data_IF_590296382493
#
_entry.id   IF_590296382493
#
_cell.length_a   1.000
_cell.length_b   1.000
_cell.length_c   1.000
_cell.angle_alpha   90.00
_cell.angle_beta   90.00
_cell.angle_gamma   90.00
#
_symmetry.space_group_name_H-M   'P 1'
#
loop_
_entity.id
_entity.type
_entity.pdbx_description
1 polymer ?
#
# COMPACT_ATOMS: atom_id res chain seq x y z
N UNK A 1 12.40 13.03 -33.50
CA UNK A 1 12.36 12.59 -32.41
C UNK A 1 13.52 11.75 -32.08
N UNK A 2 14.45 12.59 -31.34
CA UNK A 2 15.49 11.85 -30.60
C UNK A 2 15.18 10.92 -29.27
N UNK A 3 16.11 9.83 -29.43
CA UNK A 3 15.60 8.49 -28.14
C UNK A 3 15.97 9.10 -27.31
N UNK A 4 15.29 9.54 -26.39
CA UNK A 4 15.81 10.00 -24.42
C UNK A 4 16.64 9.19 -24.27
N UNK A 5 17.94 9.92 -24.01
CA UNK A 5 18.87 9.34 -22.87
C UNK A 5 18.36 7.83 -22.01
N UNK A 6 18.92 6.26 -22.01
CA UNK A 6 18.74 5.79 -20.94
C UNK A 6 18.71 6.20 -19.57
N UNK A 7 17.53 5.35 -18.52
CA UNK A 7 17.96 6.27 -17.04
C UNK A 7 19.76 5.54 -16.67
N UNK A 8 19.53 6.53 -16.16
CA UNK A 8 21.01 6.99 -15.70
C UNK A 8 21.63 5.39 -15.02
N UNK A 9 23.09 5.11 -15.39
CA UNK A 9 23.34 3.71 -14.87
C UNK A 9 23.52 3.71 -13.42
N UNK A 10 23.52 4.61 -12.33
CA UNK A 10 24.37 5.12 -11.50
C UNK A 10 23.60 4.77 -9.85
N UNK A 11 23.43 3.84 -9.25
CA UNK A 11 22.48 3.71 -7.88
C UNK A 11 21.09 3.35 -8.11
N UNK A 12 20.72 3.01 -6.91
CA UNK A 12 19.00 2.63 -7.27
C UNK A 12 18.27 3.78 -7.62
N UNK A 13 18.65 4.88 -8.10
CA UNK A 13 17.66 5.40 -8.53
C UNK A 13 17.03 6.53 -7.59
N UNK A 14 16.65 6.33 -6.38
CA UNK A 14 16.02 7.14 -5.14
C UNK A 14 17.76 8.17 -5.22
N UNK A 15 16.92 9.76 -4.98
CA UNK A 15 18.47 10.57 -4.51
C UNK A 15 18.83 10.77 -3.06
N UNK A 16 19.91 11.45 -3.55
CA UNK A 16 20.24 11.39 -1.69
C UNK A 16 19.54 12.17 -1.05
N UNK A 17 20.01 12.13 0.67
CA UNK A 17 19.36 12.63 1.29
C UNK A 17 17.91 11.61 1.64
N UNK A 18 16.91 13.01 2.45
CA UNK A 18 15.90 12.65 2.61
C UNK A 18 14.81 13.17 2.04
N UNK A 19 13.93 12.43 1.71
CA UNK A 19 12.93 12.39 0.67
C UNK A 19 11.58 11.72 1.20
N UNK A 20 10.24 12.33 0.45
CA UNK A 20 9.10 11.56 0.10
C UNK A 20 9.18 10.88 -0.33
N UNK A 21 8.01 9.96 -0.76
CA UNK A 21 7.39 8.77 -1.67
C UNK A 21 6.07 9.06 -1.90
N UNK A 22 5.87 9.50 -3.45
CA UNK A 22 4.32 10.38 -3.37
C UNK A 22 3.41 9.29 -4.17
N UNK A 23 2.49 9.24 -4.27
CA UNK A 23 1.18 8.68 -4.97
C UNK A 23 0.79 9.56 -5.55
N UNK A 24 0.94 10.17 -6.84
CA UNK A 24 -0.29 10.84 -7.72
C UNK A 24 -1.34 10.24 -8.00
N UNK A 25 -1.65 8.98 -8.14
CA UNK A 25 -2.93 8.36 -8.47
C UNK A 25 -3.80 7.74 -7.30
N UNK A 26 -3.04 8.30 -6.16
CA UNK A 26 -3.52 8.61 -5.00
C UNK A 26 -3.75 9.66 -4.41
N UNK A 27 -4.73 11.01 -4.79
CA UNK A 27 -5.13 11.92 -4.51
C UNK A 27 -3.63 12.98 -4.06
N UNK A 28 -1.98 12.63 -4.16
CA UNK A 28 -0.98 12.78 -4.42
C UNK A 28 -0.60 12.45 -2.96
N UNK A 29 -1.08 11.72 -2.28
CA UNK A 29 -0.70 10.63 -0.85
C UNK A 29 0.33 10.14 -0.97
N UNK A 30 1.32 10.34 0.18
CA UNK A 30 2.85 9.66 0.27
C UNK A 30 2.70 8.69 1.41
N UNK A 31 3.93 7.79 1.23
CA UNK A 31 4.14 6.73 2.08
C UNK A 31 4.57 7.35 3.11
N UNK A 32 3.93 6.20 4.27
CA UNK A 32 4.07 6.68 5.94
C UNK A 32 3.84 5.14 6.66
N UNK A 33 5.19 5.43 7.52
CA UNK A 33 5.13 4.29 8.48
C UNK A 33 3.59 4.32 9.34
N UNK A 34 2.67 3.60 9.32
CA UNK A 34 1.05 3.81 10.08
C UNK A 34 1.54 4.29 11.60
N UNK A 35 1.01 5.26 11.68
CA UNK A 35 1.20 5.82 12.92
C UNK A 35 2.43 6.42 13.48
N UNK A 36 3.02 6.67 12.98
CA UNK A 36 4.59 6.74 13.57
C UNK A 36 5.24 5.56 14.14
N UNK A 37 4.91 4.55 14.52
CA UNK A 37 5.05 3.33 15.02
C UNK A 37 6.46 2.46 14.77
N UNK A 38 7.35 2.58 15.71
CA UNK A 38 9.11 2.60 15.86
C UNK A 38 9.23 0.89 15.94
N UNK A 39 8.46 0.42 16.13
CA UNK A 39 7.80 -1.28 16.36
C UNK A 39 8.20 -2.46 15.02
N UNK A 40 9.21 -3.48 15.23
CA UNK A 40 9.28 -4.17 13.87
C UNK A 40 7.89 -4.68 13.57
N UNK A 41 7.88 -4.72 11.85
CA UNK A 41 6.64 -5.22 11.54
C UNK A 41 5.54 -3.97 11.29
N UNK A 42 5.96 -2.56 11.82
CA UNK A 42 4.80 -1.65 11.71
C UNK A 42 4.67 -1.61 10.44
N UNK A 43 3.34 -1.37 9.61
CA UNK A 43 3.07 -1.57 8.61
C UNK A 43 3.69 -0.14 7.50
N UNK A 44 3.78 -0.18 6.72
CA UNK A 44 3.81 0.95 5.79
C UNK A 44 2.93 1.36 4.80
N UNK A 45 2.39 2.19 4.78
CA UNK A 45 0.93 2.85 4.11
C UNK A 45 1.05 3.94 3.41
N UNK A 46 0.13 4.27 2.21
CA UNK A 46 0.12 5.57 1.54
C UNK A 46 -0.89 6.52 2.98
N UNK A 47 -1.03 7.45 3.11
CA UNK A 47 -1.35 8.73 4.07
C UNK A 47 -1.46 10.11 3.47
N UNK A 48 -2.04 10.60 3.97
CA UNK A 48 -1.73 12.42 3.44
C UNK A 48 -0.66 12.90 4.20
N UNK A 49 -0.54 13.28 2.97
CA UNK A 49 0.76 14.50 3.12
C UNK A 49 0.97 15.72 4.45
N UNK A 50 1.93 15.51 5.42
CA UNK A 50 1.63 16.39 6.26
C UNK A 50 3.29 16.60 6.35
N UNK A 51 3.75 16.59 5.36
CA UNK A 51 5.36 17.23 5.51
C UNK A 51 5.38 18.85 5.15
N UNK A 52 4.61 19.09 4.65
CA UNK A 52 4.59 21.16 4.39
C UNK A 52 4.19 21.37 5.93
N UNK A 53 3.93 20.56 6.93
CA UNK A 53 4.45 21.38 8.18
C UNK A 53 5.27 21.34 9.05
N UNK A 54 6.13 20.55 8.45
CA UNK A 54 7.37 20.35 9.15
C UNK A 54 7.62 20.36 10.47
N UNK A 55 7.00 19.17 11.06
CA UNK A 55 6.47 18.76 12.39
C UNK A 55 7.27 17.26 12.55
N UNK A 56 7.37 17.24 14.25
CA UNK A 56 8.03 15.69 14.48
C UNK A 56 7.25 14.96 14.23
N UNK A 57 5.96 15.06 13.94
CA UNK A 57 5.20 13.82 13.33
C UNK A 57 4.58 13.89 11.74
N UNK A 58 5.43 13.73 11.28
CA UNK A 58 5.87 14.15 9.68
C UNK A 58 7.21 13.24 9.28
N UNK A 59 8.09 13.27 10.75
CA UNK A 59 9.32 12.36 10.12
C UNK A 59 8.88 10.58 9.77
N UNK A 60 7.59 10.16 10.05
CA UNK A 60 7.33 8.92 9.84
C UNK A 60 6.74 8.87 7.98
N UNK A 61 6.70 10.07 7.69
CA UNK A 61 6.83 9.90 6.02
C UNK A 61 8.10 10.38 4.79
N UNK A 62 9.62 10.40 6.30
CA UNK A 62 10.65 10.70 5.86
C UNK A 62 11.79 9.58 5.53
N UNK A 63 11.92 9.22 4.13
CA UNK A 63 12.75 7.72 3.87
C UNK A 63 13.98 8.64 2.95
N UNK A 64 14.99 7.57 3.53
CA UNK A 64 16.08 7.58 2.88
C UNK A 64 17.26 6.58 2.36
N UNK A 65 18.09 6.16 1.70
CA UNK A 65 18.46 5.54 0.76
C UNK A 65 20.04 5.03 1.67
N UNK A 66 20.80 3.91 2.72
CA UNK A 66 21.78 4.08 3.23
C UNK A 66 22.72 3.78 2.08
N UNK A 67 24.16 3.73 2.39
CA UNK A 67 25.04 3.62 1.53
C UNK A 67 24.87 1.75 1.27
N UNK A 68 24.17 0.83 1.88
CA UNK A 68 24.09 -0.44 0.99
C UNK A 68 22.81 -0.70 0.53
N UNK A 69 22.33 0.60 0.00
CA UNK A 69 20.66 0.74 -1.01
C UNK A 69 19.82 0.14 -0.45
N UNK A 70 19.46 0.42 1.04
CA UNK A 70 18.49 -0.43 1.50
C UNK A 70 17.70 1.07 2.22
N UNK A 71 16.60 1.06 1.60
CA UNK A 71 15.23 2.45 1.90
C UNK A 71 15.39 1.94 3.40
N UNK A 72 15.16 2.80 3.76
CA UNK A 72 14.93 3.53 5.53
C UNK A 72 13.94 4.13 6.04
N UNK A 73 13.35 4.08 6.90
CA UNK A 73 12.40 5.09 7.79
C UNK A 73 13.48 6.40 8.42
N UNK A 74 13.22 7.66 8.12
CA UNK A 74 14.31 8.62 9.10
C UNK A 74 13.88 8.14 10.62
N UNK A 75 12.63 8.40 10.61
CA UNK A 75 12.17 8.43 12.19
C UNK A 75 12.24 7.34 13.00
N UNK A 76 12.89 6.02 12.67
CA UNK A 76 13.45 5.31 13.39
C UNK A 76 14.61 4.90 12.83
N UNK A 77 15.45 4.44 11.42
CA UNK A 77 16.45 4.10 11.40
C UNK A 77 16.50 2.74 11.05
N UNK A 78 14.44 2.21 10.82
CA UNK A 78 14.35 0.70 10.34
C UNK A 78 14.26 0.96 9.20
N UNK A 79 14.71 -0.22 8.59
CA UNK A 79 14.81 -0.71 6.96
C UNK A 79 13.30 -0.82 6.64
N UNK A 80 12.50 -0.86 5.17
CA UNK A 80 11.56 -1.23 4.77
C UNK A 80 11.85 -2.78 4.55
N UNK A 81 10.73 -3.38 5.11
CA UNK A 81 11.20 -4.97 4.57
C UNK A 81 9.68 -5.20 3.92
N UNK A 82 9.70 -6.73 3.90
CA UNK A 82 8.57 -7.25 3.49
C UNK A 82 8.35 -8.23 4.52
N UNK A 83 6.64 -8.76 4.48
CA UNK A 83 6.07 -9.49 5.52
C UNK A 83 5.38 -10.66 4.75
N UNK A 84 5.85 -11.13 4.19
CA UNK A 84 5.63 -12.98 3.37
C UNK A 84 4.01 -13.29 3.30
N UNK A 85 4.04 -12.86 4.87
CA UNK A 85 2.31 -13.64 5.54
C UNK A 85 1.41 -13.00 5.50
N UNK A 86 2.02 -11.46 5.91
CA UNK A 86 0.94 -10.38 5.67
C UNK A 86 1.03 -9.85 4.17
N UNK A 87 1.65 -10.21 3.43
CA UNK A 87 1.68 -9.70 1.60
C UNK A 87 1.49 -8.13 1.66
N UNK A 88 2.63 -7.98 2.46
CA UNK A 88 2.70 -6.24 2.84
C UNK A 88 3.95 -5.77 3.18
N UNK A 89 4.34 -3.91 3.16
CA UNK A 89 5.58 -3.45 3.51
C UNK A 89 5.29 -3.61 5.09
N UNK A 90 6.35 -3.40 5.67
CA UNK A 90 6.83 -3.19 7.20
C UNK A 90 7.84 -2.90 7.51
N UNK A 91 8.21 -2.36 8.48
CA UNK A 91 9.67 -1.61 8.74
C UNK A 91 10.50 -3.10 9.68
N UNK A 92 11.29 -3.10 9.46
CA UNK A 92 12.09 -4.28 9.89
C UNK A 92 13.80 -3.41 10.69
N UNK A 93 13.74 -4.13 12.06
CA UNK A 93 15.19 -3.69 12.68
C UNK A 93 15.75 -4.42 12.54
N UNK A 94 17.13 -3.81 12.05
CA UNK A 94 18.29 -4.54 11.96
C UNK A 94 19.32 -4.87 12.96
N UNK A 95 19.89 -6.24 12.59
CA UNK A 95 20.27 -6.63 11.13
C UNK A 95 19.30 -7.57 10.97
N UNK A 96 18.88 -7.29 9.27
CA UNK A 96 17.59 -8.39 8.67
C UNK A 96 18.53 -8.91 7.76
N UNK A 97 19.13 -10.53 7.70
CA UNK A 97 19.27 -11.26 6.25
C UNK A 97 18.70 -10.95 5.00
N UNK A 98 17.35 -10.86 5.53
CA UNK A 98 16.06 -10.80 4.05
C UNK A 98 15.57 -9.70 3.92
N UNK A 99 16.17 -8.70 3.37
CA UNK A 99 15.50 -7.32 3.00
C UNK A 99 15.75 -6.87 1.71
N UNK A 100 14.41 -6.38 1.08
CA UNK A 100 14.42 -6.09 0.13
C UNK A 100 14.87 -5.19 -0.78
N UNK A 101 15.70 -4.96 -1.83
CA UNK A 101 16.06 -3.94 -2.35
C UNK A 101 15.29 -3.22 -3.43
N UNK A 102 15.17 -1.90 -2.34
CA UNK A 102 14.07 -1.12 -3.60
C UNK A 102 14.95 -0.13 -4.63
N UNK A 103 14.64 -0.34 -5.85
CA UNK A 103 14.74 0.65 -6.83
C UNK A 103 14.22 1.77 -7.74
N UNK A 104 14.41 2.96 -7.95
CA UNK A 104 13.45 4.12 -8.63
C UNK A 104 13.94 4.55 -10.13
N UNK A 105 12.50 4.19 -10.95
CA UNK A 105 13.14 4.97 -12.31
C UNK A 105 12.24 6.45 -12.30
N UNK A 106 12.91 6.98 -12.28
CA UNK A 106 12.52 8.64 -12.27
C UNK A 106 11.59 8.84 -14.08
N UNK A 107 11.91 7.95 -15.00
CA UNK A 107 11.03 7.95 -16.38
C UNK A 107 9.99 7.50 -15.94
N UNK A 108 9.81 6.39 -15.52
CA UNK A 108 8.64 5.43 -15.41
C UNK A 108 7.61 5.48 -14.11
N UNK A 109 8.76 6.25 -13.55
CA UNK A 109 8.04 6.97 -11.81
C UNK A 109 7.49 5.45 -11.75
N UNK A 110 8.42 4.17 -11.33
CA UNK A 110 7.99 2.90 -11.00
C UNK A 110 8.79 3.00 -9.60
N UNK A 111 8.88 2.46 -8.74
CA UNK A 111 9.36 1.69 -7.76
C UNK A 111 9.69 -0.13 -7.74
N UNK A 112 10.58 -0.29 -8.24
CA UNK A 112 11.01 -1.50 -8.96
C UNK A 112 11.69 -2.30 -7.37
N UNK A 113 11.12 -3.54 -6.67
CA UNK A 113 11.10 -4.03 -5.54
C UNK A 113 11.72 -5.61 -5.96
N UNK A 114 12.75 -6.12 -5.28
CA UNK A 114 13.59 -7.31 -5.69
C UNK A 114 13.42 -8.00 -4.47
N UNK A 115 12.66 -8.48 -4.54
CA UNK A 115 12.28 -9.76 -2.80
C UNK A 115 14.12 -11.25 -2.84
N UNK A 116 14.45 -11.41 -1.64
CA UNK A 116 15.78 -12.32 -1.44
C UNK A 116 15.02 -13.22 -1.71
N UNK A 117 15.19 -14.47 -2.63
CA UNK A 117 14.40 -15.40 -2.88
C UNK A 117 13.76 -15.55 -4.06
N UNK A 118 13.41 -14.91 -4.70
CA UNK A 118 12.42 -14.53 -5.62
C UNK A 118 12.74 -13.57 -6.68
N UNK A 119 13.99 -12.95 -6.94
CA UNK A 119 14.83 -12.85 -7.92
C UNK A 119 14.42 -12.80 -9.73
N UNK A 120 13.97 -14.22 -9.69
CA UNK A 120 13.60 -14.45 -10.72
C UNK A 120 13.00 -13.53 -11.70
N UNK A 121 11.78 -13.07 -10.66
CA UNK A 121 10.26 -11.95 -11.13
C UNK A 121 10.95 -10.78 -10.82
N UNK A 122 10.52 -9.44 -11.46
CA UNK A 122 9.91 -8.07 -11.39
C UNK A 122 9.17 -7.99 -10.41
N UNK A 123 9.05 -7.32 -9.06
CA UNK A 123 8.02 -6.92 -8.72
C UNK A 123 8.13 -5.26 -8.57
N UNK A 124 6.74 -4.80 -8.68
CA UNK A 124 6.34 -2.98 -8.35
C UNK A 124 5.85 -2.67 -7.13
N UNK A 125 6.38 -1.62 -5.82
CA UNK A 125 5.48 -1.24 -5.44
C UNK A 125 4.23 -0.12 -6.04
N UNK A 126 3.21 -0.98 -4.97
CA UNK A 126 1.64 -0.23 -5.50
C UNK A 126 0.79 0.13 -4.64
N UNK A 127 0.02 1.42 -4.63
CA UNK A 127 -0.80 1.38 -3.47
C UNK A 127 -2.47 1.20 -4.18
N UNK A 128 -2.96 0.27 -3.18
CA UNK A 128 -4.07 -0.10 -3.76
C UNK A 128 -5.07 0.66 -3.62
N UNK A 129 -6.60 0.73 -4.81
CA UNK A 129 -7.33 1.16 -4.30
C UNK A 129 -8.02 0.31 -2.96
N UNK A 130 -9.24 1.34 -2.14
CA UNK A 130 -10.03 0.88 -1.66
C UNK A 130 -11.47 1.05 -2.67
N UNK A 131 -12.11 -0.57 -2.71
CA UNK A 131 -13.13 -0.28 -2.99
C UNK A 131 -14.23 0.39 -2.86
N UNK A 132 -15.02 1.82 -3.36
CA UNK A 132 -15.93 2.32 -2.57
C UNK A 132 -17.30 1.15 -1.88
N UNK A 133 -17.41 1.78 -0.72
CA UNK A 133 -18.16 1.06 0.15
C UNK A 133 -19.34 0.82 -1.16
N UNK A 134 -19.83 -0.56 -1.62
CA UNK A 134 -20.97 -1.19 -2.36
C UNK A 134 -22.34 -0.42 -1.51
N UNK A 135 -22.82 0.56 -2.11
CA UNK A 135 -23.89 0.83 -1.41
C UNK A 135 -24.92 0.04 -1.44
N UNK A 136 -25.05 -1.17 -0.49
CA UNK A 136 -26.21 -2.26 -0.55
C UNK A 136 -27.06 -1.27 0.03
N UNK A 137 -27.97 -0.03 -0.90
CA UNK A 137 -28.80 -0.20 -1.18
C UNK A 137 -29.61 -1.28 -1.66
N UNK A 138 -30.11 -2.51 -0.17
CA UNK A 138 -30.83 -3.50 -1.03
C UNK A 138 -32.60 -2.72 -1.13
N UNK A 139 -32.55 -2.45 -2.48
CA UNK A 139 -33.62 -2.16 -2.46
C UNK A 139 -35.03 -3.29 -2.15
N UNK A 140 -35.57 -3.46 -0.82
CA UNK A 140 -36.62 -4.75 -0.87
C UNK A 140 -37.32 -3.88 -1.05
N UNK A 141 -38.10 -4.49 -2.05
CA UNK A 141 -39.62 -4.17 -2.91
C UNK A 141 -40.45 -4.25 -1.91
N UNK A 142 -41.35 -2.62 -1.69
CA UNK A 142 -42.26 -2.85 -1.23
C UNK A 142 -43.43 -3.38 -1.81
N UNK A 143 -43.30 -4.94 -0.80
CA UNK A 143 -44.87 -5.43 -0.92
C UNK A 143 -46.05 -4.82 0.08
N UNK A 144 -46.55 -3.95 -0.52
CA UNK A 144 -47.95 -3.37 -0.19
C UNK A 144 -48.71 -4.34 0.44
N UNK A 145 -49.50 -4.65 1.54
CA UNK A 145 -50.17 -5.75 1.64
C UNK A 145 -51.39 -6.27 0.87
N UNK A 146 -52.17 -7.33 0.58
CA UNK A 146 -53.35 -7.45 0.60
C UNK A 146 -53.87 -8.70 1.31
N UNK A 147 -54.14 -9.15 2.66
CA UNK A 147 -55.16 -10.15 3.06
C UNK A 147 -55.03 -11.62 2.96
N UNK A 148 -55.35 -12.32 4.20
CA UNK A 148 -56.20 -13.46 4.42
C UNK A 148 -55.47 -14.48 4.66
N UNK A 149 -56.29 -14.82 5.73
CA UNK A 149 -56.59 -16.17 6.85
C UNK A 149 -56.08 -17.42 7.35
N UNK A 150 -55.55 -17.43 8.56
CA UNK A 150 -55.69 -19.03 9.08
C UNK A 150 -54.18 -19.53 8.85
N UNK A 151 -53.56 -19.89 9.61
CA UNK A 151 -53.74 -20.29 11.66
C UNK A 151 -52.72 -21.29 11.99
N UNK A 152 -52.16 -21.43 12.99
CA UNK A 152 -51.39 -21.65 14.09
C UNK A 152 -50.04 -22.34 13.92
N UNK A 153 -49.55 -22.38 14.57
CA UNK A 153 -48.16 -22.79 15.75
C UNK A 153 -46.64 -22.47 15.51
N UNK A 154 -45.94 -22.33 16.17
CA UNK A 154 -44.54 -22.57 16.15
C UNK A 154 -43.64 -23.94 15.98
N UNK A 155 -42.47 -23.67 15.33
CA UNK A 155 -41.93 -24.63 14.72
C UNK A 155 -40.67 -24.46 14.73
N UNK A 156 -39.75 -24.35 15.33
CA UNK A 156 -38.00 -24.17 15.51
C UNK A 156 -37.32 -25.66 14.96
N UNK A 157 -36.56 -25.31 13.87
CA UNK A 157 -35.47 -26.82 14.01
C UNK A 157 -34.64 -26.50 14.54
N UNK A 158 -34.49 -27.51 15.17
CA UNK A 158 -33.29 -28.33 15.57
C UNK A 158 -31.22 -28.45 14.96
N UNK A 159 -30.42 -27.43 15.63
CA UNK A 159 -28.95 -27.71 14.98
C UNK A 159 -28.43 -28.65 15.26
N UNK A 160 -28.80 -29.91 14.80
CA UNK A 160 -27.90 -31.17 14.55
C UNK A 160 -28.35 -31.47 13.22
N UNK A 161 -27.89 -31.40 12.57
CA UNK A 161 -27.16 -31.92 11.15
C UNK A 161 -25.14 -31.53 10.54
N UNK A 162 -24.54 -32.34 11.75
CA UNK A 162 -23.23 -32.31 11.39
C UNK A 162 -22.97 -33.59 10.74
N UNK A 163 -23.42 -33.83 9.38
CA UNK A 163 -22.15 -34.97 8.48
C UNK A 163 -21.35 -34.42 7.30
N UNK A 164 -20.11 -34.44 7.40
CA UNK A 164 -19.52 -34.11 6.84
C UNK A 164 -18.95 -34.75 5.31
N UNK A 165 -18.49 -33.34 4.59
CA UNK A 165 -18.39 -34.22 3.11
C UNK A 165 -16.71 -33.20 2.42
N UNK A 166 -15.61 -34.13 2.56
CA UNK A 166 -14.44 -33.55 1.92
C UNK A 166 -14.69 -33.96 0.58
N UNK A 167 -14.40 -32.72 -0.15
CA UNK A 167 -14.01 -32.80 -1.54
C UNK A 167 -13.77 -31.46 -1.70
N UNK A 168 -12.35 -31.05 -2.46
CA UNK A 168 -11.65 -30.39 -3.59
C UNK A 168 -12.79 -29.90 -4.13
N UNK A 169 -12.72 -28.82 -4.68
CA UNK A 169 -13.39 -27.60 -5.44
C UNK A 169 -12.30 -26.08 -4.80
N UNK A 170 -11.12 -25.77 -5.89
CA UNK A 170 -11.17 -25.45 -7.19
C UNK A 170 -11.31 -23.53 -7.01
N UNK A 171 -9.74 -23.01 -6.93
CA UNK A 171 -8.99 -21.92 -7.86
C UNK A 171 -10.35 -21.48 -8.94
N UNK A 172 -11.30 -20.94 -8.74
CA UNK A 172 -11.96 -20.26 -9.66
C UNK A 172 -12.14 -18.56 -9.02
N UNK A 173 -11.49 -17.80 -9.10
CA UNK A 173 -11.88 -16.31 -9.68
C UNK A 173 -12.03 -16.09 -10.88
N UNK A 174 -13.58 -16.15 -11.03
CA UNK A 174 -13.62 -15.86 -12.09
C UNK A 174 -13.52 -14.39 -12.35
N UNK A 175 -12.68 -14.03 -12.93
CA UNK A 175 -11.83 -12.96 -13.34
C UNK A 175 -13.05 -12.65 -14.76
N UNK A 176 -13.81 -12.22 -14.75
CA UNK A 176 -14.67 -11.73 -15.94
C UNK A 176 -14.77 -10.48 -15.61
N UNK A 177 -14.52 -9.47 -16.47
CA UNK A 177 -14.61 -8.41 -16.91
C UNK A 177 -14.46 -7.42 -15.91
N UNK A 178 -13.76 -6.92 -15.37
CA UNK A 178 -13.54 -5.47 -14.53
C UNK A 178 -13.08 -4.40 -15.80
N UNK A 179 -13.44 -4.18 -16.58
CA UNK A 179 -13.37 -3.40 -17.55
C UNK A 179 -14.14 -2.05 -17.35
N UNK A 180 -13.79 -1.07 -16.39
CA UNK A 180 -14.13 0.00 -15.87
C UNK A 180 -13.22 0.93 -15.82
N UNK A 181 -13.15 2.20 -16.14
CA UNK A 181 -12.74 3.21 -16.43
C UNK A 181 -11.95 3.68 -14.83
N UNK A 182 -10.46 4.40 -15.15
CA UNK A 182 -10.38 4.74 -14.08
C UNK A 182 -11.07 5.07 -12.83
N UNK A 183 -11.00 3.65 -11.79
CA UNK A 183 -11.35 4.13 -10.43
C UNK A 183 -11.05 5.67 -9.90
N UNK A 184 -12.02 6.70 -10.07
CA UNK A 184 -11.60 7.98 -9.21
C UNK A 184 -11.90 7.49 -7.73
N UNK A 185 -10.48 7.42 -6.73
CA UNK A 185 -10.25 7.45 -5.83
C UNK A 185 -11.02 8.49 -4.63
N UNK A 186 -12.55 8.06 -4.39
CA UNK A 186 -13.48 9.16 -4.30
C UNK A 186 -13.52 8.79 -1.97
N UNK A 187 -12.91 7.69 -1.73
CA UNK A 187 -12.97 7.22 -0.94
C UNK A 187 -12.47 8.05 0.68
N UNK A 188 -13.03 8.71 1.31
CA UNK A 188 -12.90 9.68 2.30
C UNK A 188 -11.99 9.24 3.39
N UNK A 189 -11.37 7.75 3.59
CA UNK A 189 -10.33 7.20 4.60
C UNK A 189 -9.23 8.33 4.11
N UNK A 190 -8.18 7.56 4.78
CA UNK A 190 -7.27 8.98 5.16
C UNK A 190 -6.07 7.91 4.85
N UNK A 191 -5.99 6.54 4.82
CA UNK A 191 -4.89 5.84 4.60
C UNK A 191 -5.31 4.58 3.07
N UNK A 192 -4.29 4.31 2.47
CA UNK A 192 -4.65 2.77 1.76
C UNK A 192 -3.18 2.08 1.85
N UNK A 193 -3.16 0.93 1.38
CA UNK A 193 -2.55 0.01 2.16
C UNK A 193 -1.55 0.17 0.81
N UNK A 194 -0.30 -0.36 0.98
CA UNK A 194 0.86 -0.14 0.00
C UNK A 194 0.94 -1.70 -0.36
N UNK A 195 1.23 -2.44 -1.49
CA UNK A 195 1.11 -3.71 -2.10
C UNK A 195 2.59 -3.89 -3.20
N UNK A 196 3.42 -5.21 -2.99
CA UNK A 196 4.18 -5.63 -4.04
C UNK A 196 3.48 -6.50 -5.21
N UNK A 197 3.52 -5.97 -5.85
CA UNK A 197 2.85 -6.62 -7.33
C UNK A 197 3.41 -6.83 -8.02
N UNK A 198 3.57 -8.48 -9.22
CA UNK A 198 4.53 -8.51 -10.44
C UNK A 198 4.30 -7.38 -11.41
N UNK A 199 5.48 -6.78 -12.05
CA UNK A 199 5.52 -6.38 -12.77
C UNK A 199 4.71 -6.28 -14.35
N UNK A 200 3.98 -7.58 -14.47
CA UNK A 200 3.19 -8.00 -16.06
C UNK A 200 1.95 -8.15 -15.48
N UNK A 201 1.50 -7.32 -14.32
CA UNK A 201 0.01 -7.46 -13.89
C UNK A 201 -0.28 -5.92 -14.45
N UNK A 202 -1.34 -6.19 -15.39
CA UNK A 202 -1.69 -4.61 -15.66
C UNK A 202 -3.17 -4.17 -15.41
N UNK A 203 -3.06 -4.34 -13.81
CA UNK A 203 -4.18 -3.79 -13.68
C UNK A 203 -4.27 -2.61 -12.80
N UNK A 204 -3.69 -1.68 -12.75
CA UNK A 204 -3.21 -1.14 -11.62
C UNK A 204 -1.83 -0.04 -12.58
N UNK A 205 -2.38 0.53 -13.54
CA UNK A 205 -0.83 1.18 -14.04
C UNK A 205 -1.06 2.61 -13.47
N UNK A 206 -1.71 3.31 -12.94
CA UNK A 206 -1.85 4.95 -12.77
C UNK A 206 -1.12 5.05 -10.91
N UNK A 207 -1.66 3.49 -10.58
CA UNK A 207 -1.26 3.95 -8.94
C UNK A 207 -0.13 2.91 -8.29
N UNK A 208 0.88 2.39 -9.67
CA UNK A 208 2.05 2.38 -9.65
C UNK A 208 3.38 3.34 -10.02
N UNK A 209 3.08 4.57 -10.23
CA UNK A 209 3.52 5.55 -10.24
C UNK A 209 3.88 6.56 -9.07
N UNK A 210 5.14 6.68 -8.43
CA UNK A 210 5.42 7.26 -7.88
C UNK A 210 6.29 8.52 -7.93
N UNK A 211 5.75 10.02 -7.11
CA UNK A 211 7.21 11.10 -7.39
C UNK A 211 7.96 11.13 -6.02
N UNK A 212 8.99 11.20 -6.19
CA UNK A 212 10.33 11.05 -5.02
C UNK A 212 10.61 12.62 -5.12
N UNK A 213 10.27 13.31 -4.05
CA UNK A 213 10.59 14.35 -3.62
C UNK A 213 11.28 14.50 -2.39
N UNK A 214 12.52 15.61 -2.96
CA UNK A 214 13.57 15.38 -2.18
C UNK A 214 13.25 16.53 -0.87
N UNK A 215 13.75 16.09 0.21
CA UNK A 215 13.59 17.48 1.18
C UNK A 215 15.12 17.76 2.17
N UNK A 216 14.87 19.48 1.87
CA UNK A 216 16.54 19.88 2.07
C UNK A 216 16.68 19.45 3.51
N UNK A 217 18.13 19.01 3.65
CA UNK A 217 18.65 18.86 4.73
C UNK A 217 18.31 19.65 6.22
N UNK A 218 18.63 21.04 5.77
CA UNK A 218 18.19 22.33 6.39
C UNK A 218 16.71 22.30 7.05
N UNK A 219 15.92 21.06 6.66
CA UNK A 219 14.43 21.39 6.92
C UNK A 219 14.17 19.44 7.88
N UNK A 220 15.22 19.11 7.92
CA UNK A 220 15.43 17.68 8.22
C UNK A 220 16.02 18.09 9.80
N UNK A 221 16.76 18.85 10.39
CA UNK A 221 17.48 19.41 11.09
C UNK A 221 16.68 19.79 12.75
N UNK A 222 15.94 20.64 11.76
CA UNK A 222 15.41 21.50 13.13
C UNK A 222 13.62 20.95 13.97
N UNK A 223 13.82 19.47 14.02
CA UNK A 223 13.10 18.61 15.15
C UNK A 223 14.58 18.34 16.04
N UNK A 224 15.56 18.37 15.90
CA UNK A 224 16.36 18.51 17.05
C UNK A 224 16.27 19.66 17.95
N UNK A 225 16.63 20.70 17.46
CA UNK A 225 17.38 21.60 18.00
C UNK A 225 16.19 22.02 18.91
N UNK A 226 14.91 21.70 19.07
CA UNK A 226 13.91 22.17 19.70
C UNK A 226 13.28 21.19 20.71
N UNK A 227 14.63 20.68 21.35
CA UNK A 227 14.54 19.85 22.48
C UNK A 227 15.92 20.01 23.75
N UNK A 228 16.50 21.33 23.36
CA UNK A 228 17.19 22.03 24.26
C UNK A 228 17.24 23.36 24.87
N UNK A 229 15.78 23.46 24.78
CA UNK A 229 14.93 24.54 25.47
C UNK A 229 14.20 24.60 26.96
#
# INVERSE_FOLDING_TARGET
MTPLPPCPPVGNGFPEGYFTIKCPGSQGRVLDVRGGDVADGAEIIIYKDKTHKFRKSAQNQLFFVDKHGTLRSKASGHAVGYDSKGHRLVLRKSPHADLPKFSYCERSREVLVRLPGMEEKPYLMAALPMAAPKDTKVDVPHVVEALGYFGLSPGFPDPEKLTAHNKSCKSLVDDDEIGGEADVDDHHEKMREVRIIQKDDKSVRDRRQWEVKVIPESWAEWTESLLHV
#
